data_IF_939937573773
#
_entry.id   IF_939937573773
#
_cell.length_a   1.000
_cell.length_b   1.000
_cell.length_c   1.000
_cell.angle_alpha   90.00
_cell.angle_beta   90.00
_cell.angle_gamma   90.00
#
_symmetry.space_group_name_H-M   'P 1'
#
loop_
_entity.id
_entity.type
_entity.pdbx_description
1 polymer ?
#
# COMPACT_ATOMS: atom_id res chain seq x y z
N UNK A 1 -43.70 -21.14 -8.44
CA UNK A 1 -43.19 -20.91 -9.97
C UNK A 1 -42.63 -18.98 -8.84
N UNK A 2 -41.28 -19.26 -8.50
CA UNK A 2 -41.33 -18.49 -7.86
C UNK A 2 -40.88 -16.88 -8.37
N UNK A 3 -41.43 -15.75 -8.32
CA UNK A 3 -41.01 -14.28 -9.18
C UNK A 3 -39.50 -14.07 -9.07
N UNK A 4 -38.96 -13.80 -10.35
CA UNK A 4 -37.59 -13.34 -10.27
C UNK A 4 -37.87 -12.17 -9.03
N UNK A 5 -36.63 -12.45 -8.14
CA UNK A 5 -36.63 -10.97 -7.07
C UNK A 5 -35.55 -10.18 -7.94
N UNK A 6 -36.55 -8.92 -8.31
CA UNK A 6 -36.06 -8.02 -9.08
C UNK A 6 -34.47 -7.03 -8.12
N UNK A 7 -33.77 -7.83 -8.33
CA UNK A 7 -32.12 -6.93 -7.62
C UNK A 7 -32.72 -5.81 -8.86
N UNK A 8 -33.08 -4.57 -7.74
CA UNK A 8 -32.64 -3.13 -8.31
C UNK A 8 -31.23 -3.12 -7.66
N UNK A 9 -30.35 -2.81 -8.79
CA UNK A 9 -29.29 -2.68 -8.97
C UNK A 9 -28.86 -1.41 -8.77
N UNK A 10 -28.62 -0.80 -7.91
CA UNK A 10 -28.30 0.74 -7.23
C UNK A 10 -27.25 1.12 -8.35
N UNK A 11 -27.95 1.80 -9.53
CA UNK A 11 -26.82 2.07 -10.61
C UNK A 11 -26.25 3.52 -10.22
N UNK A 12 -24.70 3.12 -9.62
CA UNK A 12 -23.84 3.83 -8.98
C UNK A 12 -22.90 4.47 -10.42
N UNK A 13 -23.09 6.09 -10.32
CA UNK A 13 -22.57 6.80 -11.62
C UNK A 13 -21.20 6.65 -11.21
N UNK A 14 -19.86 6.96 -12.04
CA UNK A 14 -18.81 7.09 -11.41
C UNK A 14 -18.54 7.80 -12.62
N UNK A 15 -17.50 9.19 -12.18
CA UNK A 15 -16.80 9.82 -13.73
C UNK A 15 -15.49 9.14 -13.27
N UNK A 16 -14.68 8.43 -13.98
CA UNK A 16 -13.65 7.97 -14.32
C UNK A 16 -12.61 8.87 -14.93
N UNK A 17 -11.18 9.08 -14.29
CA UNK A 17 -10.35 9.75 -15.08
C UNK A 17 -10.15 8.96 -16.38
N UNK A 18 -9.76 9.87 -17.77
CA UNK A 18 -9.70 9.49 -18.86
C UNK A 18 -8.37 8.27 -19.04
N UNK A 19 -7.10 8.13 -18.10
CA UNK A 19 -6.45 7.23 -18.28
C UNK A 19 -6.75 5.88 -17.64
N UNK A 20 -7.86 6.11 -16.66
CA UNK A 20 -8.21 4.97 -16.03
C UNK A 20 -9.24 4.44 -17.16
N UNK A 21 -10.04 4.93 -17.40
CA UNK A 21 -11.21 4.79 -18.14
C UNK A 21 -10.51 3.97 -19.50
N UNK A 22 -9.51 4.36 -20.16
CA UNK A 22 -8.94 3.56 -21.56
C UNK A 22 -8.05 2.19 -20.55
N UNK A 23 -7.87 1.99 -19.76
CA UNK A 23 -7.07 0.60 -19.59
C UNK A 23 -7.32 -0.02 -18.77
N UNK A 24 -9.15 0.14 -17.96
CA UNK A 24 -10.04 -0.65 -17.93
C UNK A 24 -10.88 -1.19 -19.14
N UNK A 25 -10.44 -0.09 -20.01
CA UNK A 25 -11.62 -0.27 -21.38
C UNK A 25 -10.65 -1.78 -22.44
N UNK A 26 -9.12 -1.56 -22.09
CA UNK A 26 -8.46 -2.27 -22.42
C UNK A 26 -8.65 -3.95 -21.89
N UNK A 27 -8.92 -4.03 -20.88
CA UNK A 27 -8.76 -5.11 -20.05
C UNK A 27 -10.48 -5.68 -20.89
N UNK A 28 -11.40 -4.90 -20.96
CA UNK A 28 -12.64 -5.52 -21.11
C UNK A 28 -12.84 -6.23 -22.91
N UNK A 29 -11.92 -5.07 -23.85
CA UNK A 29 -12.21 -5.75 -24.89
C UNK A 29 -11.10 -6.59 -25.02
N UNK A 30 -9.68 -6.89 -24.28
CA UNK A 30 -8.91 -8.15 -24.13
C UNK A 30 -10.10 -9.65 -23.35
N UNK A 31 -10.97 -8.91 -22.79
CA UNK A 31 -11.69 -10.14 -22.75
C UNK A 31 -11.36 -10.84 -21.26
N UNK A 32 -10.80 -9.86 -20.50
CA UNK A 32 -10.47 -10.36 -18.90
C UNK A 32 -11.77 -10.08 -18.21
N UNK A 33 -12.80 -9.36 -18.77
CA UNK A 33 -14.22 -8.73 -18.36
C UNK A 33 -15.05 -8.56 -19.35
N UNK A 34 -16.30 -9.48 -19.06
CA UNK A 34 -17.45 -9.29 -19.52
C UNK A 34 -17.88 -8.00 -19.84
N UNK A 35 -17.59 -6.99 -19.03
CA UNK A 35 -18.29 -5.60 -19.24
C UNK A 35 -17.60 -4.42 -17.93
N UNK A 36 -18.13 -2.99 -18.12
CA UNK A 36 -16.92 -1.77 -17.88
C UNK A 36 -17.22 -2.26 -16.19
N UNK A 37 -18.31 -2.31 -16.14
CA UNK A 37 -19.47 -2.22 -14.58
C UNK A 37 -17.96 -3.41 -13.82
N UNK A 38 -18.00 -4.49 -14.72
CA UNK A 38 -17.64 -5.74 -13.80
C UNK A 38 -16.01 -5.24 -13.80
N UNK A 39 -15.11 -4.76 -14.84
CA UNK A 39 -13.58 -4.84 -15.02
C UNK A 39 -13.72 -3.41 -13.40
N UNK A 40 -14.73 -2.20 -13.21
CA UNK A 40 -14.23 -1.58 -12.63
C UNK A 40 -14.53 -1.98 -11.07
N UNK A 41 -15.24 -2.94 -10.64
CA UNK A 41 -15.31 -3.70 -9.40
C UNK A 41 -14.58 -4.73 -9.01
N UNK A 42 -14.20 -5.52 -10.38
CA UNK A 42 -13.17 -6.43 -9.93
C UNK A 42 -12.03 -5.90 -9.66
N UNK A 43 -11.62 -4.54 -10.75
CA UNK A 43 -9.96 -4.07 -9.97
C UNK A 43 -10.27 -3.54 -8.38
N UNK A 44 -11.29 -3.27 -8.18
CA UNK A 44 -11.06 -2.33 -6.95
C UNK A 44 -11.49 -3.38 -5.98
N UNK A 45 -11.89 -4.43 -5.89
CA UNK A 45 -11.98 -5.50 -4.62
C UNK A 45 -10.51 -6.18 -5.24
N UNK A 46 -9.71 -6.44 -6.17
CA UNK A 46 -8.28 -7.11 -6.35
C UNK A 46 -7.81 -5.84 -5.55
N UNK A 47 -7.68 -4.76 -5.68
CA UNK A 47 -7.09 -3.28 -5.12
C UNK A 47 -7.03 -3.45 -3.53
N UNK A 48 -8.31 -3.79 -3.05
CA UNK A 48 -8.59 -4.21 -1.53
C UNK A 48 -8.20 -5.20 -0.90
N UNK A 49 -8.23 -6.31 -1.65
CA UNK A 49 -7.77 -7.89 -1.18
C UNK A 49 -6.39 -7.45 -1.18
N UNK A 50 -5.42 -6.66 -1.78
CA UNK A 50 -4.05 -6.56 -1.90
C UNK A 50 -3.83 -5.38 -0.56
N UNK A 51 -4.57 -4.86 -0.38
CA UNK A 51 -4.63 -3.51 0.70
C UNK A 51 -5.15 -4.75 2.19
N UNK A 52 -5.60 -5.41 2.33
CA UNK A 52 -5.51 -6.31 3.37
C UNK A 52 -5.01 -7.36 3.63
N UNK A 53 -4.53 -7.80 2.63
CA UNK A 53 -3.32 -8.60 2.77
C UNK A 53 -1.78 -7.77 3.54
N UNK A 54 -1.34 -6.37 2.71
CA UNK A 54 -0.89 -5.74 3.44
C UNK A 54 -0.89 -5.36 4.49
N UNK A 55 -2.93 -4.99 5.51
CA UNK A 55 -3.10 -4.72 6.25
C UNK A 55 -3.63 -6.19 7.80
N UNK A 56 -2.80 -7.30 7.25
CA UNK A 56 -2.23 -8.24 7.46
C UNK A 56 -1.10 -7.31 8.32
N UNK A 57 -1.10 -7.22 9.62
CA UNK A 57 0.08 -6.43 10.18
C UNK A 57 1.01 -7.00 9.48
N UNK A 58 2.10 -6.29 9.04
CA UNK A 58 3.60 -6.66 8.14
C UNK A 58 3.76 -7.04 10.05
N UNK A 59 3.92 -7.79 10.70
CA UNK A 59 4.34 -8.30 12.02
C UNK A 59 5.55 -9.05 11.06
N UNK A 60 6.59 -7.46 11.32
CA UNK A 60 7.48 -7.73 12.37
C UNK A 60 7.47 -8.39 13.75
N UNK A 61 7.75 -9.76 13.35
CA UNK A 61 7.37 -10.89 13.99
C UNK A 61 8.20 -10.13 15.15
N UNK A 62 7.46 -9.74 16.25
CA UNK A 62 8.28 -9.42 17.61
C UNK A 62 8.66 -10.41 18.30
N UNK A 63 8.06 -11.40 17.79
CA UNK A 63 9.01 -13.04 18.52
C UNK A 63 10.26 -12.48 17.88
N UNK A 64 10.46 -12.26 17.09
CA UNK A 64 12.42 -11.83 17.33
C UNK A 64 12.29 -9.99 17.38
N UNK A 65 13.47 -10.05 18.62
CA UNK A 65 13.40 -9.08 19.01
C UNK A 65 13.74 -7.87 18.29
N UNK A 66 14.00 -6.40 18.38
CA UNK A 66 14.54 -5.24 17.33
C UNK A 66 16.35 -5.74 17.07
N UNK A 67 16.93 -6.77 17.78
CA UNK A 67 17.77 -7.04 17.05
C UNK A 67 17.96 -8.47 15.96
N UNK A 68 16.97 -8.81 15.30
CA UNK A 68 16.39 -9.83 14.19
C UNK A 68 16.94 -9.27 13.13
N UNK A 69 16.03 -7.67 12.80
CA UNK A 69 15.69 -7.30 11.50
C UNK A 69 17.27 -6.57 10.94
N UNK A 70 18.01 -7.33 10.05
CA UNK A 70 19.19 -6.49 9.30
C UNK A 70 19.02 -5.33 9.08
N UNK A 71 18.48 -4.62 8.38
CA UNK A 71 17.53 -3.33 8.20
C UNK A 71 17.64 -2.28 9.17
N UNK A 72 17.23 -2.92 10.67
CA UNK A 72 16.86 -1.72 11.17
C UNK A 72 18.10 -2.14 12.30
N UNK A 73 18.59 -3.09 12.55
CA UNK A 73 20.52 -3.28 12.87
C UNK A 73 21.01 -1.98 12.08
N UNK A 74 21.41 -2.41 10.68
CA UNK A 74 22.31 -1.15 9.73
C UNK A 74 21.68 0.24 10.13
N UNK A 75 20.01 0.37 10.02
CA UNK A 75 19.62 1.87 9.84
C UNK A 75 20.05 2.11 11.53
N UNK A 76 20.05 1.33 12.79
CA UNK A 76 20.67 1.91 14.03
C UNK A 76 22.44 1.96 14.42
N UNK A 77 22.91 1.26 13.96
CA UNK A 77 24.35 1.27 13.94
C UNK A 77 25.11 2.46 12.67
N UNK A 78 23.82 3.30 11.85
CA UNK A 78 23.98 4.29 11.24
C UNK A 78 23.53 5.70 11.77
N UNK A 79 22.78 5.30 12.59
CA UNK A 79 22.17 6.41 13.21
C UNK A 79 23.20 6.73 14.60
N UNK A 80 23.73 5.61 15.24
CA UNK A 80 24.61 6.07 16.28
C UNK A 80 25.85 6.33 15.88
N UNK A 81 26.49 6.50 14.62
CA UNK A 81 27.58 7.03 14.30
C UNK A 81 27.54 8.29 14.03
N UNK A 82 26.33 8.83 13.46
CA UNK A 82 25.60 10.41 13.16
C UNK A 82 25.79 10.87 14.36
N UNK A 83 25.20 10.31 15.39
CA UNK A 83 25.12 10.52 16.78
C UNK A 83 26.31 11.03 17.28
N UNK A 84 27.13 10.06 17.27
CA UNK A 84 28.61 10.61 17.66
C UNK A 84 29.62 11.35 17.10
N UNK A 85 29.14 11.42 15.47
CA UNK A 85 29.65 12.35 15.22
C UNK A 85 29.72 13.53 15.12
N UNK A 86 28.15 14.23 15.96
CA UNK A 86 27.29 15.59 15.75
C UNK A 86 27.91 15.44 17.49
N UNK A 87 27.77 14.37 18.34
CA UNK A 87 28.41 15.08 19.74
C UNK A 87 30.00 15.82 19.39
N UNK A 88 30.42 14.74 19.12
CA UNK A 88 31.98 15.53 18.96
C UNK A 88 32.22 16.85 18.19
N UNK A 89 31.60 16.85 17.01
CA UNK A 89 31.20 18.10 16.79
C UNK A 89 30.63 19.44 17.71
N UNK A 90 29.45 18.83 18.37
CA UNK A 90 28.96 19.93 19.61
C UNK A 90 30.64 20.37 20.56
N UNK A 91 30.85 19.12 21.34
CA UNK A 91 32.09 19.60 21.92
C UNK A 91 33.32 20.38 21.65
N UNK A 92 34.23 19.60 20.17
CA UNK A 92 34.37 20.79 19.69
C UNK A 92 34.38 22.30 19.32
N UNK A 93 33.31 22.34 18.90
CA UNK A 93 32.84 24.18 18.80
C UNK A 93 32.05 24.94 20.67
N UNK A 94 32.43 24.06 21.73
CA UNK A 94 32.54 24.30 22.82
C UNK A 94 33.59 24.59 23.36
N UNK A 95 34.71 23.84 22.88
CA UNK A 95 35.90 23.55 23.21
C UNK A 95 36.91 25.35 22.23
N UNK A 96 35.93 25.95 21.32
CA UNK A 96 36.69 26.88 20.52
C UNK A 96 36.23 28.19 20.82
N UNK A 97 35.69 28.26 21.84
CA UNK A 97 34.79 29.61 22.34
C UNK A 97 35.13 29.72 23.53
#
# INVERSE_FOLDING_TARGET
MEPAENVTGKQVGVRLPGHLYRWLKAKVDGGEYSNMAQSVIGELTKAKALEERRCEPVAYDIREGPESDPLLRLVNERLDEIRRELRGEIERRRRER
#
